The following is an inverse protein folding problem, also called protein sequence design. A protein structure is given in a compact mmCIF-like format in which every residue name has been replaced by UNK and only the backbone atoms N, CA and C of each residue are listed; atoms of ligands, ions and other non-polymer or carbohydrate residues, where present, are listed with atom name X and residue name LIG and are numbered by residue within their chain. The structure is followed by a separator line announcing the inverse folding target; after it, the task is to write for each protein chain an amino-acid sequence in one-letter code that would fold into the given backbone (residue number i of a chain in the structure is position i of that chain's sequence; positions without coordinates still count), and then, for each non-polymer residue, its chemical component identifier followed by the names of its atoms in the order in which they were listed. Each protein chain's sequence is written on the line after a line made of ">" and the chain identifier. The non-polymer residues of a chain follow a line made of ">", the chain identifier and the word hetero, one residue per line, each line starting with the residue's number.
data_IF_248456464490
#
_entry.id   IF_248456464490
#
_cell.length_a   1.000
_cell.length_b   1.000
_cell.length_c   1.000
_cell.angle_alpha   90.00
_cell.angle_beta   90.00
_cell.angle_gamma   90.00
#
_symmetry.space_group_name_H-M   'P 1'
#
loop_
_entity.id
_entity.type
_entity.pdbx_description
1 polymer ?
#
# COMPACT_ATOMS: atom_id res chain seq x y z
N UNK A 1 -6.98 12.90 -39.20
CA UNK A 1 -5.82 12.32 -39.15
C UNK A 1 -5.68 11.04 -39.48
N UNK A 2 -5.17 10.38 -40.87
CA UNK A 2 -5.08 9.14 -41.32
C UNK A 2 -4.33 8.10 -40.28
N UNK A 3 -4.94 6.93 -40.16
CA UNK A 3 -4.58 5.92 -39.49
C UNK A 3 -2.89 5.48 -39.36
N UNK A 4 -2.29 5.63 -40.43
CA UNK A 4 -1.04 5.51 -41.13
C UNK A 4 -0.28 6.88 -40.39
N UNK A 5 -0.76 7.91 -40.39
CA UNK A 5 -0.20 9.10 -39.75
C UNK A 5 0.25 8.74 -38.11
N UNK A 6 -0.82 8.29 -37.41
CA UNK A 6 -0.57 7.54 -36.08
C UNK A 6 0.28 6.71 -35.80
N UNK A 7 0.60 5.94 -36.61
CA UNK A 7 1.66 4.64 -36.82
C UNK A 7 3.09 5.28 -36.94
N UNK A 8 2.66 6.55 -37.96
CA UNK A 8 4.40 6.79 -38.54
C UNK A 8 4.96 7.94 -37.49
N UNK A 9 4.09 8.32 -36.56
CA UNK A 9 3.88 9.31 -34.99
C UNK A 9 4.68 8.27 -33.88
N UNK A 10 3.86 7.75 -33.58
CA UNK A 10 3.76 6.28 -32.29
C UNK A 10 5.34 5.80 -32.30
N UNK A 11 5.76 5.37 -33.90
CA UNK A 11 6.96 4.70 -34.05
C UNK A 11 8.17 5.40 -33.81
N UNK A 12 8.00 6.84 -33.66
CA UNK A 12 9.23 7.74 -33.60
C UNK A 12 10.58 7.07 -32.72
N UNK A 13 11.74 7.45 -32.52
CA UNK A 13 12.45 7.10 -31.93
C UNK A 13 12.53 8.06 -30.77
N UNK A 14 12.42 9.68 -31.26
CA UNK A 14 12.32 10.66 -29.90
C UNK A 14 11.70 10.67 -29.30
N UNK A 15 10.02 9.88 -29.26
CA UNK A 15 8.89 9.90 -28.68
C UNK A 15 9.57 9.15 -27.21
N UNK A 16 10.07 7.82 -27.36
CA UNK A 16 10.71 6.91 -26.75
C UNK A 16 12.03 7.74 -26.02
N UNK A 17 12.81 8.70 -26.32
CA UNK A 17 13.82 8.92 -25.67
C UNK A 17 13.60 10.18 -24.55
N UNK A 18 12.76 11.11 -25.30
CA UNK A 18 12.08 12.30 -24.54
C UNK A 18 11.27 11.09 -22.84
N UNK A 19 10.21 10.44 -23.22
CA UNK A 19 10.15 9.58 -22.27
C UNK A 19 10.72 8.79 -21.02
N UNK A 20 12.26 8.13 -21.72
CA UNK A 20 13.27 7.69 -20.90
C UNK A 20 13.93 8.97 -19.80
N UNK A 21 13.87 10.00 -20.99
CA UNK A 21 14.89 11.20 -20.06
C UNK A 21 13.74 11.40 -18.58
N UNK A 22 12.54 11.58 -19.38
CA UNK A 22 11.36 12.04 -18.27
C UNK A 22 11.58 11.44 -16.91
N UNK A 23 11.21 9.40 -17.26
CA UNK A 23 11.26 8.70 -16.64
C UNK A 23 12.77 8.88 -15.38
N UNK A 24 13.79 9.06 -15.94
CA UNK A 24 14.83 9.03 -15.20
C UNK A 24 15.05 10.63 -14.04
N UNK A 25 14.61 11.90 -14.44
CA UNK A 25 13.80 12.86 -13.84
C UNK A 25 12.95 12.44 -12.93
N UNK A 26 12.19 11.29 -13.09
CA UNK A 26 10.98 11.10 -11.95
C UNK A 26 11.82 10.02 -11.00
N UNK A 27 12.49 9.04 -11.21
CA UNK A 27 13.12 8.34 -10.39
C UNK A 27 13.72 9.52 -9.84
N UNK A 28 14.99 10.16 -9.95
CA UNK A 28 15.74 10.86 -9.06
C UNK A 28 15.24 11.61 -7.91
N UNK A 29 13.75 12.47 -8.57
CA UNK A 29 12.70 12.89 -7.66
C UNK A 29 12.34 12.50 -6.62
N UNK A 30 11.50 11.20 -7.63
CA UNK A 30 11.24 10.53 -6.15
C UNK A 30 11.99 9.74 -5.20
N UNK A 31 13.10 9.08 -5.33
CA UNK A 31 14.18 9.00 -4.30
C UNK A 31 14.87 10.29 -3.30
N UNK A 32 14.12 11.45 -3.83
CA UNK A 32 14.79 12.57 -3.37
C UNK A 32 13.58 12.81 -2.27
N UNK A 33 12.50 12.84 -2.94
CA UNK A 33 11.03 13.17 -2.02
C UNK A 33 11.09 11.47 -0.82
N UNK A 34 11.51 10.32 -1.48
CA UNK A 34 11.28 9.29 -0.50
C UNK A 34 12.19 9.52 0.93
N UNK A 35 13.00 10.10 0.99
CA UNK A 35 14.14 10.41 1.71
C UNK A 35 12.76 11.42 3.43
N UNK A 36 11.99 11.95 2.86
CA UNK A 36 11.26 12.83 3.73
C UNK A 36 9.63 12.24 3.58
N UNK A 37 9.28 11.54 2.87
CA UNK A 37 7.84 11.14 3.25
C UNK A 37 7.79 9.53 2.93
N UNK A 38 8.71 8.77 2.88
CA UNK A 38 9.01 7.49 2.88
C UNK A 38 8.75 6.67 1.64
N UNK A 39 9.18 4.92 1.10
CA UNK A 39 8.83 4.61 0.06
C UNK A 39 7.32 4.48 -0.47
N UNK A 40 6.00 4.21 0.37
CA UNK A 40 4.92 3.96 -0.36
C UNK A 40 4.66 5.52 -0.63
N UNK A 41 4.62 6.34 -0.19
CA UNK A 41 4.15 7.87 -0.56
C UNK A 41 4.89 8.33 -1.88
N UNK A 42 6.21 8.21 -1.71
CA UNK A 42 7.09 8.66 -2.97
C UNK A 42 6.77 8.03 -4.03
N UNK A 43 6.54 6.37 -4.06
CA UNK A 43 5.57 5.51 -5.18
C UNK A 43 4.55 5.93 -6.02
N UNK A 44 3.75 6.09 -4.95
CA UNK A 44 2.21 6.64 -5.09
C UNK A 44 2.48 8.07 -5.77
N UNK A 45 2.89 8.74 -5.19
CA UNK A 45 2.79 10.09 -5.80
C UNK A 45 3.49 10.41 -7.35
N UNK A 46 5.10 9.78 -7.25
CA UNK A 46 5.81 9.60 -8.99
C UNK A 46 5.45 8.61 -9.73
N UNK A 47 5.09 7.63 -9.31
CA UNK A 47 5.52 6.13 -9.80
C UNK A 47 3.97 5.60 -10.10
N UNK A 48 3.13 5.79 -9.16
CA UNK A 48 1.73 4.69 -9.83
C UNK A 48 0.50 6.00 -10.15
N UNK A 49 1.29 7.37 -9.86
CA UNK A 49 -0.14 8.56 -10.51
C UNK A 49 0.05 8.81 -11.96
N UNK A 50 -0.90 9.07 -12.42
CA UNK A 50 -1.37 9.25 -13.69
C UNK A 50 -0.47 10.76 -14.17
N UNK A 51 -1.06 11.63 -13.34
CA UNK A 51 -0.21 12.89 -13.26
C UNK A 51 0.36 13.16 -12.03
N UNK A 52 1.22 13.44 -12.01
CA UNK A 52 2.51 14.73 -10.56
C UNK A 52 2.19 15.26 -10.67
N UNK A 53 2.09 16.65 -9.57
CA UNK A 53 2.31 17.92 -9.89
C UNK A 53 3.28 18.28 -9.19
N UNK A 54 3.91 19.26 -9.85
CA UNK A 54 5.05 19.67 -9.63
C UNK A 54 4.73 21.19 -8.74
N UNK A 55 4.61 21.49 -7.90
CA UNK A 55 3.98 22.80 -7.37
C UNK A 55 2.83 23.30 -8.12
N UNK A 56 2.68 23.80 -8.79
CA UNK A 56 1.15 24.43 -9.61
C UNK A 56 1.15 23.38 -11.53
N UNK A 57 2.78 23.07 -11.34
CA UNK A 57 2.26 22.46 -13.05
C UNK A 57 1.92 20.88 -13.19
N UNK A 58 1.18 20.74 -13.57
CA UNK A 58 0.77 19.11 -13.75
C UNK A 58 1.77 18.12 -14.75
N UNK A 59 2.27 17.14 -14.52
CA UNK A 59 3.37 16.49 -15.05
C UNK A 59 2.67 15.04 -15.56
N UNK A 60 3.25 14.62 -16.97
CA UNK A 60 3.20 12.71 -16.75
C UNK A 60 3.67 12.16 -14.98
N UNK A 61 3.29 11.18 -14.67
CA UNK A 61 3.60 10.57 -13.84
C UNK A 61 3.92 9.42 -14.21
N UNK A 62 4.70 8.16 -13.58
CA UNK A 62 5.52 7.08 -13.63
C UNK A 62 4.32 6.58 -15.02
N UNK A 63 3.37 5.87 -14.05
CA UNK A 63 2.39 5.11 -14.49
C UNK A 63 2.16 5.51 -16.50
N UNK A 64 2.10 6.72 -16.51
CA UNK A 64 1.43 7.72 -17.87
C UNK A 64 2.80 7.10 -18.52
N UNK A 65 3.88 7.67 -18.28
CA UNK A 65 5.24 8.12 -19.18
C UNK A 65 5.35 6.49 -18.92
N UNK A 66 5.26 5.02 -18.58
CA UNK A 66 5.59 3.97 -18.96
C UNK A 66 4.47 3.34 -19.90
N UNK A 67 3.66 3.54 -19.84
CA UNK A 67 2.38 3.53 -20.88
C UNK A 67 3.22 4.01 -22.54
N UNK A 68 2.95 5.27 -22.57
CA UNK A 68 3.93 5.62 -23.40
C UNK A 68 5.18 5.16 -24.09
N UNK A 69 5.87 4.45 -23.04
CA UNK A 69 7.38 3.87 -23.56
C UNK A 69 6.80 2.36 -24.31
N UNK A 70 5.57 1.51 -23.52
CA UNK A 70 5.25 0.44 -24.01
C UNK A 70 4.39 0.32 -25.49
N UNK A 71 3.50 1.66 -25.21
CA UNK A 71 2.96 1.78 -26.87
C UNK A 71 4.07 2.77 -27.88
N UNK A 72 5.22 3.15 -27.72
CA UNK A 72 6.48 3.30 -28.35
C UNK A 72 6.76 2.03 -28.73
N UNK A 73 7.56 1.38 -28.08
CA UNK A 73 8.54 -0.27 -28.28
C UNK A 73 7.43 -1.19 -29.20
N UNK A 74 6.37 -1.45 -29.02
CA UNK A 74 5.55 -1.79 -29.36
C UNK A 74 5.16 -1.45 -31.03
N UNK A 75 4.67 -0.30 -31.50
CA UNK A 75 4.66 -0.01 -32.42
C UNK A 75 6.38 0.38 -33.19
N UNK A 76 7.21 0.41 -32.89
CA UNK A 76 8.33 0.38 -33.04
C UNK A 76 8.49 -1.39 -34.44
N UNK A 77 7.56 -2.48 -33.71
CA UNK A 77 7.96 -3.87 -34.58
C UNK A 77 6.90 -3.69 -35.80
N UNK A 78 6.51 -2.30 -36.24
CA UNK A 78 5.90 -2.46 -37.17
C UNK A 78 6.68 -1.87 -38.71
N UNK A 79 8.02 -1.22 -38.18
CA UNK A 79 9.16 -1.13 -38.92
C UNK A 79 9.69 -2.70 -39.53
N UNK A 80 9.21 -2.47 -40.91
CA UNK A 80 9.42 -3.69 -41.60
C UNK A 80 11.35 -3.59 -41.78
N UNK A 81 11.99 -2.57 -41.39
CA UNK A 81 13.27 -2.46 -42.07
C UNK A 81 13.88 -3.36 -40.46
N UNK A 82 13.52 -3.40 -39.59
CA UNK A 82 14.19 -4.59 -38.12
C UNK A 82 14.09 -5.89 -38.14
N UNK A 83 13.23 -6.91 -38.81
CA UNK A 83 13.23 -7.63 -38.94
C UNK A 83 14.29 -8.68 -40.24
N UNK A 84 15.57 -7.79 -39.88
CA UNK A 84 16.65 -8.54 -40.89
C UNK A 84 17.53 -9.25 -39.55
N UNK A 85 17.96 -10.16 -40.23
CA UNK A 85 18.58 -11.05 -39.25
C UNK A 85 20.12 -10.37 -38.34
N UNK A 86 21.07 -9.47 -39.52
CA UNK A 86 21.56 -8.19 -38.92
C UNK A 86 20.81 -7.42 -37.44
N UNK A 87 19.66 -7.31 -37.52
CA UNK A 87 19.05 -6.39 -36.54
C UNK A 87 18.53 -7.28 -35.31
N UNK A 88 18.66 -8.70 -35.08
CA UNK A 88 18.18 -9.60 -34.55
C UNK A 88 18.13 -8.96 -32.83
N UNK A 89 19.30 -8.81 -32.86
CA UNK A 89 20.08 -8.22 -31.31
C UNK A 89 19.31 -7.25 -30.96
N UNK A 90 18.67 -6.22 -32.26
CA UNK A 90 17.41 -5.09 -31.65
C UNK A 90 16.17 -5.40 -31.10
N UNK A 91 15.79 -6.63 -32.34
CA UNK A 91 14.94 -7.24 -31.78
C UNK A 91 14.20 -7.50 -30.23
N UNK A 92 15.56 -8.39 -29.82
CA UNK A 92 15.84 -9.04 -28.82
C UNK A 92 15.25 -8.41 -27.49
N UNK A 93 16.27 -6.91 -27.55
CA UNK A 93 16.23 -5.93 -26.56
C UNK A 93 14.96 -5.20 -26.30
N UNK A 94 14.26 -4.91 -27.53
CA UNK A 94 13.02 -4.63 -27.67
C UNK A 94 11.84 -5.17 -26.81
N UNK A 95 11.38 -6.67 -27.28
CA UNK A 95 11.14 -7.50 -27.23
C UNK A 95 11.37 -7.99 -25.09
N UNK A 96 12.42 -7.83 -24.87
CA UNK A 96 12.47 -8.14 -23.05
C UNK A 96 12.13 -7.02 -22.61
N UNK A 97 12.53 -5.34 -23.38
CA UNK A 97 11.92 -4.08 -22.59
C UNK A 97 10.18 -4.54 -22.37
N UNK A 98 9.43 -4.88 -23.52
CA UNK A 98 8.25 -5.04 -23.66
C UNK A 98 7.43 -5.99 -22.39
N UNK A 99 8.52 -7.19 -22.49
CA UNK A 99 8.61 -8.27 -21.13
C UNK A 99 8.46 -8.16 -19.79
N UNK A 100 9.10 -6.60 -19.98
CA UNK A 100 9.65 -6.59 -18.39
C UNK A 100 8.21 -5.67 -17.91
N UNK A 101 8.11 -4.57 -19.06
CA UNK A 101 6.85 -3.18 -18.44
C UNK A 101 5.30 -4.51 -18.66
N UNK A 102 5.33 -5.36 -19.36
CA UNK A 102 4.30 -6.18 -18.74
C UNK A 102 3.89 -6.92 -18.32
N UNK A 103 5.54 -7.56 -17.11
CA UNK A 103 5.45 -8.17 -16.03
C UNK A 103 5.42 -7.27 -14.98
N UNK A 104 6.04 -6.18 -14.99
CA UNK A 104 6.18 -4.85 -14.05
C UNK A 104 4.19 -4.82 -13.87
N UNK A 105 4.07 -4.29 -15.36
CA UNK A 105 2.35 -3.93 -15.37
C UNK A 105 1.27 -5.05 -14.65
N UNK A 106 1.48 -6.21 -14.91
CA UNK A 106 1.02 -7.32 -14.64
C UNK A 106 0.92 -7.45 -12.81
N UNK A 107 2.34 -7.71 -12.24
CA UNK A 107 2.27 -7.27 -10.53
C UNK A 107 1.72 -5.70 -10.51
N UNK A 108 1.61 -4.76 -10.86
CA UNK A 108 0.88 -3.53 -10.47
C UNK A 108 -0.01 -3.82 -10.17
N UNK A 109 -0.70 -4.79 -10.50
CA UNK A 109 -2.50 -4.75 -10.91
C UNK A 109 -2.88 -6.19 -10.02
N UNK A 110 -1.96 -7.14 -9.83
CA UNK A 110 -2.24 -8.04 -9.40
C UNK A 110 -1.64 -8.55 -7.83
N UNK A 111 -0.83 -7.69 -7.89
CA UNK A 111 0.22 -8.12 -6.60
C UNK A 111 -0.11 -7.89 -5.23
N UNK A 112 -0.24 -8.29 -4.26
CA UNK A 112 -0.94 -7.66 -2.60
C UNK A 112 0.81 -7.55 -1.71
N UNK A 113 0.80 -7.16 -1.47
CA UNK A 113 2.00 -6.36 -0.18
C UNK A 113 1.28 -6.28 1.18
N UNK A 114 2.16 -7.03 2.40
CA UNK A 114 1.70 -7.22 3.61
C UNK A 114 2.88 -7.66 4.42
N UNK A 115 3.10 -8.36 5.43
CA UNK A 115 4.00 -8.87 6.38
C UNK A 115 3.83 -10.10 6.63
N UNK A 116 4.62 -10.83 6.81
CA UNK A 116 4.02 -11.98 7.21
C UNK A 116 5.31 -12.11 8.98
N UNK A 117 4.74 -12.37 9.57
CA UNK A 117 5.55 -12.71 11.09
C UNK A 117 5.73 -14.30 11.00
N UNK A 118 7.07 -14.82 11.03
CA UNK A 118 7.46 -16.68 11.24
C UNK A 118 8.30 -16.48 12.86
N UNK A 119 7.87 -17.49 13.55
CA UNK A 119 8.95 -17.37 14.64
C UNK A 119 9.43 -18.67 14.02
N UNK A 120 11.16 -18.79 14.78
CA UNK A 120 12.01 -19.71 14.78
C UNK A 120 11.17 -21.09 14.80
N UNK A 121 11.49 -22.11 13.85
CA UNK A 121 11.13 -23.25 13.56
C UNK A 121 9.40 -23.33 13.33
N UNK A 122 8.80 -22.27 13.25
CA UNK A 122 7.09 -22.43 13.03
C UNK A 122 7.00 -22.23 11.41
N UNK A 123 6.07 -22.17 10.89
CA UNK A 123 5.42 -22.00 9.63
C UNK A 123 3.89 -20.92 9.72
N UNK A 124 4.17 -19.90 9.21
CA UNK A 124 2.83 -19.16 8.78
C UNK A 124 2.65 -18.95 7.46
N UNK A 125 0.86 -19.45 7.14
CA UNK A 125 -0.02 -18.93 5.88
C UNK A 125 -0.59 -18.07 5.92
N UNK A 126 -0.12 -16.86 7.04
CA UNK A 126 -1.42 -15.56 6.91
C UNK A 126 -0.30 -14.47 6.23
N UNK A 127 -1.00 -13.53 5.78
CA UNK A 127 0.00 -11.89 5.69
C UNK A 127 -1.23 -11.07 6.32
N UNK A 128 -0.43 -10.07 6.66
CA UNK A 128 -1.19 -8.68 7.84
C UNK A 128 -0.97 -7.77 6.68
N UNK A 129 -2.34 -7.27 6.80
CA UNK A 129 -1.92 -5.77 6.21
C UNK A 129 -1.55 -4.69 7.15
N UNK A 130 -0.32 -3.63 6.38
CA UNK A 130 0.04 -2.76 7.79
C UNK A 130 -0.13 -1.25 7.19
N UNK A 131 -1.17 -1.02 6.31
CA UNK A 131 -2.22 -0.16 5.74
C UNK A 131 -3.33 0.59 6.82
N UNK A 132 -3.70 -1.21 6.71
CA UNK A 132 -5.22 -0.87 7.54
C UNK A 132 -5.36 -1.82 8.52
N UNK A 133 -5.84 -0.89 9.78
CA UNK A 133 -6.20 -1.83 10.95
C UNK A 133 -7.81 -2.44 11.34
N UNK A 134 -8.17 -3.20 11.52
CA UNK A 134 -9.39 -3.13 11.68
C UNK A 134 -9.77 -4.31 13.34
N UNK A 135 -10.90 -4.15 13.95
CA UNK A 135 -11.35 -4.39 14.95
C UNK A 135 -12.40 -5.56 14.94
N UNK A 136 -11.71 -7.16 14.70
CA UNK A 136 -12.38 -8.02 14.70
C UNK A 136 -13.02 -8.58 16.12
N UNK A 137 -14.54 -9.06 16.52
CA UNK A 137 -15.18 -9.84 17.68
C UNK A 137 -15.08 -10.75 17.08
N UNK A 138 -14.66 -12.10 17.39
CA UNK A 138 -14.92 -13.32 16.94
C UNK A 138 -15.53 -14.15 18.26
N UNK A 139 -16.85 -14.67 17.99
CA UNK A 139 -17.75 -15.37 19.16
C UNK A 139 -17.00 -16.72 18.59
N UNK A 140 -16.71 -17.22 19.18
CA UNK A 140 -15.85 -19.13 18.93
C UNK A 140 -17.12 -19.64 19.80
N UNK A 141 -18.16 -19.63 20.20
CA UNK A 141 -19.39 -20.05 21.00
C UNK A 141 -19.90 -21.60 20.49
N UNK A 142 -19.91 -21.69 18.44
CA UNK A 142 -20.61 -22.52 17.88
C UNK A 142 -19.65 -23.95 17.57
N UNK A 143 -19.67 -24.97 17.70
CA UNK A 143 -18.78 -26.03 17.63
C UNK A 143 -18.51 -26.17 15.81
N UNK A 144 -19.26 -25.26 14.87
CA UNK A 144 -18.96 -25.92 13.31
C UNK A 144 -18.30 -24.56 12.89
N UNK A 145 -18.55 -23.35 13.47
CA UNK A 145 -18.05 -22.14 12.72
C UNK A 145 -18.12 -20.82 13.76
N UNK A 146 -16.93 -19.74 13.44
CA UNK A 146 -16.53 -18.78 14.23
C UNK A 146 -17.48 -17.73 13.81
N UNK A 147 -18.06 -16.51 14.56
CA UNK A 147 -18.89 -15.85 14.05
C UNK A 147 -18.06 -13.86 14.18
N UNK A 148 -17.84 -13.77 12.95
CA UNK A 148 -17.17 -12.15 13.12
C UNK A 148 -17.80 -11.34 12.89
N UNK A 149 -17.45 -10.04 13.99
CA UNK A 149 -18.27 -9.07 13.61
C UNK A 149 -16.82 -7.89 13.43
N UNK A 150 -16.82 -7.26 12.42
CA UNK A 150 -15.64 -6.43 12.20
C UNK A 150 -16.00 -4.98 11.89
N UNK A 151 -15.48 -4.43 12.71
CA UNK A 151 -15.20 -2.50 12.86
C UNK A 151 -14.20 -1.95 11.81
N UNK A 152 -14.03 -1.23 10.45
CA UNK A 152 -12.94 -1.33 9.69
C UNK A 152 -12.67 0.03 10.61
N UNK A 153 -11.39 0.69 10.15
CA UNK A 153 -10.07 1.81 11.13
C UNK A 153 -11.13 2.85 10.72
N UNK A 154 -11.58 3.34 10.04
CA UNK A 154 -12.07 4.36 9.86
C UNK A 154 -13.66 4.73 11.06
N UNK A 155 -14.57 3.71 11.39
CA UNK A 155 -15.25 3.84 12.81
C UNK A 155 -14.39 3.92 14.15
N UNK A 156 -13.17 3.43 14.10
CA UNK A 156 -11.99 3.25 15.44
C UNK A 156 -11.55 5.03 15.93
N UNK A 157 -12.47 6.10 16.03
CA UNK A 157 -12.21 7.21 15.99
C UNK A 157 -12.29 7.63 18.10
N UNK A 158 -11.29 7.98 18.25
CA UNK A 158 -11.49 8.63 19.81
C UNK A 158 -12.74 8.80 19.86
N UNK A 159 -13.48 8.40 21.27
CA UNK A 159 -15.02 8.85 21.75
C UNK A 159 -16.20 8.23 21.00
N UNK A 160 -15.93 6.93 20.06
CA UNK A 160 -17.23 6.84 19.00
C UNK A 160 -17.26 5.61 19.99
N UNK A 161 -18.81 5.35 20.03
CA UNK A 161 -19.45 3.83 20.77
C UNK A 161 -19.43 3.13 19.57
N UNK A 162 -19.32 1.80 19.52
CA UNK A 162 -19.51 0.72 18.57
C UNK A 162 -20.53 -0.48 18.84
N UNK A 163 -21.59 -0.19 17.95
CA UNK A 163 -22.91 -1.27 18.32
C UNK A 163 -22.96 -2.10 17.48
N UNK A 164 -23.02 -3.36 17.17
CA UNK A 164 -23.74 -4.17 16.03
C UNK A 164 -24.78 -5.35 16.70
N UNK A 165 -26.11 -5.90 16.13
CA UNK A 165 -26.95 -6.53 16.01
C UNK A 165 -26.34 -7.94 17.26
N UNK A 166 -25.31 -8.11 16.49
CA UNK A 166 -24.89 -9.62 17.36
C UNK A 166 -24.42 -9.36 18.30
N UNK A 167 -23.59 -7.96 19.12
CA UNK A 167 -23.21 -7.82 20.08
C UNK A 167 -24.17 -7.50 21.60
N UNK A 168 -24.21 -8.08 22.93
CA UNK A 168 -25.10 -8.01 23.40
C UNK A 168 -24.12 -7.09 24.46
N UNK A 169 -23.10 -6.25 23.96
CA UNK A 169 -22.62 -5.20 24.64
C UNK A 169 -22.14 -3.58 23.88
N UNK A 170 -21.44 -2.74 24.26
CA UNK A 170 -20.95 -1.94 23.76
C UNK A 170 -19.32 -1.66 23.37
N UNK A 171 -19.08 -0.76 22.53
CA UNK A 171 -17.38 -0.97 22.83
C UNK A 171 -16.92 0.53 22.46
N UNK A 172 -17.04 1.33 23.60
CA UNK A 172 -16.04 2.92 23.20
C UNK A 172 -14.88 2.65 23.37
N UNK A 173 -14.20 3.51 22.06
CA UNK A 173 -12.93 3.59 21.47
C UNK A 173 -12.72 5.09 22.29
N UNK A 174 -11.47 4.75 23.31
CA UNK A 174 -10.71 5.81 24.73
C UNK A 174 -9.94 6.19 23.43
N UNK A 175 -8.96 5.44 22.77
CA UNK A 175 -8.14 6.02 21.94
C UNK A 175 -7.84 5.31 20.76
N UNK A 176 -7.33 6.40 20.14
CA UNK A 176 -6.53 5.30 18.65
C UNK A 176 -5.18 5.94 18.34
N UNK A 177 -4.09 5.03 18.51
CA UNK A 177 -2.83 5.50 18.28
C UNK A 177 -2.00 4.89 16.77
N UNK A 178 -2.11 6.18 15.93
CA UNK A 178 -0.99 4.85 14.90
C UNK A 178 0.05 4.60 14.39
N UNK A 179 0.82 5.09 16.08
CA UNK A 179 1.99 4.38 16.27
C UNK A 179 2.28 4.34 17.59
N UNK A 180 2.62 2.84 18.36
CA UNK A 180 3.03 2.95 20.11
C UNK A 180 3.75 2.17 20.07
N UNK A 181 3.85 2.08 21.33
CA UNK A 181 4.70 1.19 22.06
C UNK A 181 4.20 0.46 23.32
N UNK A 182 3.74 -0.46 23.54
CA UNK A 182 3.95 -0.95 25.28
C UNK A 182 5.05 -0.83 26.32
N UNK A 183 4.55 0.14 27.19
CA UNK A 183 5.45 0.38 28.38
C UNK A 183 4.92 -0.13 29.65
N UNK A 184 5.80 -0.22 30.42
CA UNK A 184 5.44 -0.93 31.80
C UNK A 184 5.36 0.28 32.70
N UNK A 185 3.55 0.27 33.27
CA UNK A 185 3.27 1.18 34.68
C UNK A 185 3.88 1.13 35.78
N UNK A 186 4.54 2.37 35.80
CA UNK A 186 5.42 2.87 37.11
C UNK A 186 4.10 3.28 38.28
N UNK A 187 3.11 3.51 37.62
CA UNK A 187 2.52 3.84 38.86
C UNK A 187 0.90 3.25 38.51
N UNK A 188 0.04 3.00 39.45
CA UNK A 188 -1.41 2.03 39.58
C UNK A 188 -2.56 3.50 38.31
N UNK A 189 -3.13 2.86 37.89
CA UNK A 189 -3.74 3.14 36.98
C UNK A 189 -4.77 3.76 37.71
N UNK A 190 -5.38 4.98 37.27
CA UNK A 190 -7.00 5.45 37.93
C UNK A 190 -8.02 5.24 37.50
N UNK A 191 -8.07 3.72 36.92
CA UNK A 191 -8.64 3.09 36.38
C UNK A 191 -8.68 1.97 36.31
N UNK A 192 -9.92 0.84 36.54
CA UNK A 192 -9.56 -0.44 36.48
C UNK A 192 -9.53 -1.44 35.41
N UNK A 193 -8.16 -1.34 34.69
CA UNK A 193 -7.78 -1.65 33.75
C UNK A 193 -8.18 -3.55 33.56
N UNK A 194 -8.34 -4.45 32.71
CA UNK A 194 -8.27 -5.22 32.58
C UNK A 194 -7.00 -6.04 31.53
N UNK A 195 -6.38 -7.32 31.79
CA UNK A 195 -6.08 -8.14 31.52
C UNK A 195 -4.12 -7.34 31.18
N UNK A 196 -3.80 -7.57 30.31
CA UNK A 196 -2.03 -6.92 30.49
C UNK A 196 -2.26 -5.22 30.51
N UNK A 197 -3.01 -4.01 30.28
CA UNK A 197 -3.38 -3.30 30.42
C UNK A 197 -3.18 -2.81 32.20
N UNK A 198 -3.15 -3.74 32.86
CA UNK A 198 -3.11 -3.39 34.42
C UNK A 198 -1.89 -3.09 34.73
N UNK A 199 -1.11 -3.21 33.52
CA UNK A 199 0.84 -3.39 34.61
C UNK A 199 1.61 -2.73 33.37
N UNK A 200 0.76 -2.74 31.99
CA UNK A 200 1.14 -2.15 30.90
C UNK A 200 0.50 -0.91 30.58
N UNK A 201 1.03 0.33 29.35
CA UNK A 201 0.05 1.20 28.77
C UNK A 201 0.47 1.05 27.72
N UNK A 202 -0.33 2.30 26.24
CA UNK A 202 0.69 1.88 25.11
C UNK A 202 1.33 3.85 25.86
N UNK A 203 2.23 3.39 24.97
CA UNK A 203 2.82 5.31 25.38
C UNK A 203 2.89 5.35 23.35
N UNK A 204 2.39 6.79 23.25
CA UNK A 204 2.40 7.13 21.74
C UNK A 204 3.44 7.10 21.37
N UNK A 205 3.95 6.92 19.88
CA UNK A 205 4.72 7.25 19.18
C UNK A 205 4.47 8.37 17.65
N UNK A 206 5.39 9.31 17.62
CA UNK A 206 5.58 9.96 16.41
C UNK A 206 5.55 8.78 15.63
N UNK A 207 4.34 8.99 14.23
CA UNK A 207 4.32 8.10 13.33
C UNK A 207 5.61 8.04 12.33
N UNK A 208 5.80 6.57 12.30
CA UNK A 208 7.13 6.55 11.13
C UNK A 208 6.70 6.42 9.91
N UNK A 209 7.79 6.95 8.91
CA UNK A 209 7.31 7.37 7.22
C UNK A 209 7.32 5.78 6.75
N UNK A 210 7.54 5.10 7.17
CA UNK A 210 7.41 3.34 6.66
C UNK A 210 6.33 2.74 7.32
N UNK A 211 5.17 2.50 6.78
CA UNK A 211 3.84 1.81 7.41
C UNK A 211 4.04 0.54 8.21
N UNK A 212 5.16 0.12 7.33
CA UNK A 212 4.98 -1.38 8.40
C UNK A 212 6.03 -1.02 9.74
N UNK A 213 6.66 -0.03 9.99
CA UNK A 213 7.48 0.08 10.85
C UNK A 213 6.41 0.65 12.27
N UNK A 214 5.00 1.33 11.55
CA UNK A 214 4.07 1.77 12.98
C UNK A 214 3.17 0.56 13.27
N UNK A 215 2.96 1.15 14.54
CA UNK A 215 2.32 -0.80 15.53
C UNK A 215 1.04 0.59 16.19
N UNK A 216 0.10 0.50 15.22
CA UNK A 216 -1.44 0.77 15.63
C UNK A 216 -1.36 0.06 17.07
N UNK A 217 -1.95 0.91 17.87
CA UNK A 217 -2.91 0.55 19.11
C UNK A 217 -4.20 1.12 19.84
N UNK A 218 -5.17 0.56 19.90
CA UNK A 218 -6.29 0.87 20.68
C UNK A 218 -6.61 1.23 21.92
N UNK A 219 -7.00 1.64 22.32
CA UNK A 219 -7.76 1.64 24.15
C UNK A 219 -9.56 1.41 24.05
N UNK A 220 -9.94 0.68 23.90
CA UNK A 220 -11.38 0.73 24.59
C UNK A 220 -11.66 0.01 25.80
N UNK A 221 -12.94 0.35 25.87
CA UNK A 221 -13.91 0.26 27.13
C UNK A 221 -14.66 -0.67 26.62
N UNK A 222 -15.37 -1.76 27.56
CA UNK A 222 -16.74 -2.56 27.20
C UNK A 222 -17.84 -2.05 27.81
N UNK A 223 -18.93 -1.64 28.02
CA UNK A 223 -20.43 -1.59 29.10
C UNK A 223 -21.22 -2.14 28.25
N UNK A 224 -21.94 -2.52 29.28
CA UNK A 224 -23.59 -3.07 28.93
C UNK A 224 -23.70 -4.86 28.94
N UNK A 225 -22.26 -5.04 29.53
CA UNK A 225 -21.72 -6.59 28.77
C UNK A 225 -22.17 -7.80 29.93
N UNK A 226 -23.55 -7.43 30.52
CA UNK A 226 -24.09 -8.13 31.28
C UNK A 226 -23.69 -8.85 32.57
N UNK A 227 -22.73 -8.88 33.17
CA UNK A 227 -22.14 -8.98 34.31
C UNK A 227 -21.14 -7.96 34.89
N UNK A 228 -21.94 -7.67 36.39
CA UNK A 228 -21.16 -6.89 37.47
C UNK A 228 -20.48 -8.40 38.15
N UNK A 229 -19.13 -8.19 37.67
CA UNK A 229 -18.44 -9.13 38.66
C UNK A 229 -17.14 -8.54 39.21
#
# INVERSE_FOLDING_TARGET
>A
MRIKDIINFLKQPKIFVFAMIWMMMLVVLGTLAQKDMGLYAAQNRYFSAWITWFWFVPMPGGRLTLIIIFINLSFFFFKKSIWKIKKLGIVILHLGGILLLVGGGLTAMFSSEGNMVIEEGAKSNHVEDYHYMELALINTSAVDFDEFTVFDQPLLIRNQTLTHENLNFEIEILNYLENCEPTKRTSPPGIQYKGMLKNFMLKELKPEKEDNWNRPGIIYKISNSGTSA
#
